data_IF_839790827762
#
_entry.id   IF_839790827762
#
_cell.length_a   1.000
_cell.length_b   1.000
_cell.length_c   1.000
_cell.angle_alpha   90.00
_cell.angle_beta   90.00
_cell.angle_gamma   90.00
#
_symmetry.space_group_name_H-M   'P 1'
#
loop_
_entity.id
_entity.type
_entity.pdbx_description
1 polymer ?
#
# COMPACT_ATOMS: atom_id res chain seq x y z
N UNK A 1 7.73 -48.86 -36.49
CA UNK A 1 7.38 -48.49 -35.21
C UNK A 1 8.02 -47.95 -34.02
N UNK A 2 7.87 -46.53 -34.08
CA UNK A 2 8.77 -45.97 -33.12
C UNK A 2 7.59 -44.48 -32.73
N UNK A 3 7.17 -44.76 -31.52
CA UNK A 3 6.45 -43.87 -30.67
C UNK A 3 7.15 -42.75 -29.99
N UNK A 4 7.03 -41.37 -30.98
CA UNK A 4 8.34 -40.18 -30.20
C UNK A 4 7.03 -40.21 -29.16
N UNK A 5 7.52 -39.98 -27.97
CA UNK A 5 6.89 -39.80 -26.61
C UNK A 5 7.15 -37.90 -26.40
N UNK A 6 6.52 -37.19 -26.49
CA UNK A 6 7.27 -35.69 -26.05
C UNK A 6 7.44 -35.78 -24.82
N UNK A 7 9.04 -35.84 -24.32
CA UNK A 7 9.26 -35.32 -22.70
C UNK A 7 9.59 -34.05 -22.98
N UNK A 8 8.25 -33.67 -22.30
CA UNK A 8 8.18 -32.03 -21.80
C UNK A 8 7.52 -31.87 -20.52
N UNK A 9 8.12 -32.70 -19.73
CA UNK A 9 7.87 -32.12 -18.14
C UNK A 9 9.13 -31.11 -17.73
N UNK A 10 9.13 -30.12 -18.39
CA UNK A 10 10.18 -29.20 -18.28
C UNK A 10 9.80 -28.31 -16.59
N UNK A 11 10.22 -28.37 -15.81
CA UNK A 11 9.96 -28.03 -14.37
C UNK A 11 9.58 -26.72 -14.11
N UNK A 12 10.42 -25.93 -15.54
CA UNK A 12 10.34 -24.07 -15.02
C UNK A 12 8.49 -23.60 -15.73
N UNK A 13 7.88 -24.76 -16.44
CA UNK A 13 6.86 -24.34 -16.52
C UNK A 13 5.58 -24.38 -16.03
N UNK A 14 5.60 -25.29 -14.76
CA UNK A 14 4.61 -24.76 -13.23
C UNK A 14 5.08 -24.02 -12.75
N UNK A 15 5.87 -23.51 -12.71
CA UNK A 15 6.37 -22.04 -11.60
C UNK A 15 5.99 -20.91 -12.22
N UNK A 16 5.91 -20.72 -13.46
CA UNK A 16 5.68 -19.56 -14.24
C UNK A 16 4.22 -19.58 -14.14
N UNK A 17 3.25 -20.40 -13.95
CA UNK A 17 1.91 -20.38 -14.09
C UNK A 17 1.37 -20.42 -12.53
N UNK A 18 1.71 -20.76 -11.31
CA UNK A 18 1.78 -20.91 -9.88
C UNK A 18 1.85 -19.23 -9.72
N UNK A 19 3.09 -18.42 -10.27
CA UNK A 19 3.48 -17.08 -10.12
C UNK A 19 2.07 -16.15 -10.67
N UNK A 20 1.67 -16.47 -11.70
CA UNK A 20 0.84 -15.67 -12.52
C UNK A 20 -0.64 -15.77 -10.95
N UNK A 21 -0.87 -17.08 -10.82
CA UNK A 21 -1.92 -17.09 -9.78
C UNK A 21 -1.84 -16.52 -8.57
N UNK A 22 -0.23 -16.71 -7.92
CA UNK A 22 -0.33 -15.41 -6.44
C UNK A 22 -0.56 -14.29 -6.87
N UNK A 23 0.06 -13.51 -7.93
CA UNK A 23 -0.08 -11.97 -8.32
C UNK A 23 -1.68 -11.90 -8.20
N UNK A 24 -2.80 -12.49 -8.65
CA UNK A 24 -3.92 -12.32 -8.89
C UNK A 24 -4.43 -12.51 -7.68
N UNK A 25 -4.07 -13.62 -7.17
CA UNK A 25 -4.39 -14.08 -5.50
C UNK A 25 -3.77 -12.47 -4.69
N UNK A 26 -2.60 -12.13 -4.87
CA UNK A 26 -2.41 -10.94 -4.22
C UNK A 26 -3.57 -9.23 -4.48
N UNK A 27 -3.70 -9.13 -5.78
CA UNK A 27 -4.69 -8.29 -5.85
C UNK A 27 -5.84 -8.47 -5.87
N UNK A 28 -6.74 -9.94 -5.79
CA UNK A 28 -7.97 -10.01 -4.88
C UNK A 28 -7.68 -9.49 -3.63
N UNK A 29 -6.75 -10.06 -2.46
CA UNK A 29 -6.57 -9.85 -0.84
C UNK A 29 -6.72 -8.39 -0.47
N UNK A 30 -5.93 -7.66 -1.93
CA UNK A 30 -5.81 -6.44 -1.61
C UNK A 30 -7.59 -5.29 -1.62
N UNK A 31 -8.16 -5.81 -3.06
CA UNK A 31 -9.23 -5.60 -3.42
C UNK A 31 -10.78 -5.57 -2.47
N UNK A 32 -10.30 -7.18 -1.94
CA UNK A 32 -11.91 -7.43 -1.54
C UNK A 32 -11.94 -7.26 0.16
N UNK A 33 -10.32 -7.35 0.56
CA UNK A 33 -10.61 -7.27 1.87
C UNK A 33 -9.64 -5.67 2.89
N UNK A 34 -9.18 -4.46 1.45
CA UNK A 34 -8.71 -3.17 2.12
C UNK A 34 -7.26 -4.05 2.47
N UNK A 35 -6.58 -5.03 2.30
CA UNK A 35 -5.10 -5.41 2.80
C UNK A 35 -4.48 -4.51 2.18
N UNK A 36 -3.32 -3.94 2.95
CA UNK A 36 -1.99 -3.18 2.18
C UNK A 36 -1.12 -4.01 1.48
N UNK A 37 -0.89 -4.15 -0.10
CA UNK A 37 -0.12 -4.91 -0.60
C UNK A 37 0.89 -5.63 0.08
N UNK A 38 2.06 -5.12 0.90
CA UNK A 38 3.02 -5.54 1.68
C UNK A 38 2.27 -7.03 2.21
N UNK A 39 1.60 -6.57 2.70
CA UNK A 39 0.53 -8.03 4.13
C UNK A 39 -0.31 -8.43 3.61
N UNK A 40 -0.80 -8.32 1.76
CA UNK A 40 -1.33 -8.79 1.05
C UNK A 40 -0.08 -10.53 0.37
N UNK A 41 1.34 -9.51 0.19
CA UNK A 41 2.06 -10.44 -0.24
C UNK A 41 2.46 -11.34 0.77
N UNK A 42 3.21 -11.00 1.97
CA UNK A 42 3.47 -12.15 2.79
C UNK A 42 2.58 -12.84 2.92
N UNK A 43 1.10 -13.25 2.84
CA UNK A 43 0.20 -14.10 3.05
C UNK A 43 0.49 -15.07 2.38
N UNK A 44 0.54 -14.59 0.62
CA UNK A 44 0.69 -15.69 -0.01
C UNK A 44 2.07 -16.20 -0.54
N UNK A 45 2.98 -15.31 -0.08
CA UNK A 45 4.33 -15.74 -0.11
C UNK A 45 4.93 -17.30 0.44
N UNK A 46 5.73 -18.21 0.09
CA UNK A 46 6.26 -18.89 1.18
C UNK A 46 7.71 -18.78 1.54
N UNK A 47 8.22 -18.24 1.29
CA UNK A 47 9.59 -17.35 1.36
C UNK A 47 9.49 -15.74 1.85
N UNK A 48 10.13 -15.26 2.20
CA UNK A 48 10.44 -13.49 2.13
C UNK A 48 11.00 -13.08 1.06
N UNK A 49 11.91 -13.73 0.30
CA UNK A 49 12.00 -13.14 -0.84
C UNK A 49 11.29 -13.12 -2.15
N UNK A 50 10.31 -14.65 -2.29
CA UNK A 50 9.45 -14.67 -2.94
C UNK A 50 7.97 -13.57 -2.34
N UNK A 51 7.60 -13.09 -1.22
CA UNK A 51 7.22 -11.71 -0.55
C UNK A 51 7.56 -10.42 -1.10
N UNK A 52 8.74 -10.21 -1.39
CA UNK A 52 9.77 -8.99 -1.87
C UNK A 52 8.96 -8.81 -3.34
N UNK A 53 8.56 -10.20 -4.08
CA UNK A 53 8.88 -10.18 -5.97
C UNK A 53 7.55 -9.70 -6.08
N UNK A 54 6.91 -10.42 -5.15
CA UNK A 54 5.09 -10.24 -5.29
C UNK A 54 4.74 -8.42 -4.83
N UNK A 55 5.32 -7.89 -4.02
CA UNK A 55 5.25 -6.87 -3.64
C UNK A 55 5.42 -5.58 -4.98
N UNK A 56 6.99 -5.87 -5.27
CA UNK A 56 7.38 -5.17 -6.43
C UNK A 56 6.37 -5.34 -7.36
N UNK A 57 6.55 -6.62 -7.49
CA UNK A 57 5.25 -6.29 -8.86
C UNK A 57 3.35 -5.92 -8.68
N UNK A 58 2.95 -5.69 -7.39
CA UNK A 58 1.66 -5.29 -7.23
C UNK A 58 1.64 -3.63 -7.29
N UNK A 59 3.37 -3.66 -6.78
CA UNK A 59 3.46 -1.90 -6.99
C UNK A 59 3.27 -1.01 -8.29
N UNK A 60 3.93 -2.08 -8.93
CA UNK A 60 4.39 -1.46 -10.50
C UNK A 60 2.87 -1.20 -11.19
N UNK A 61 1.96 -2.65 -11.12
CA UNK A 61 0.91 -2.41 -11.47
C UNK A 61 -0.29 -1.22 -10.81
N UNK A 62 0.08 -0.91 -9.36
CA UNK A 62 -0.73 -0.06 -9.01
C UNK A 62 -0.27 1.31 -9.38
N UNK A 63 0.96 1.47 -9.83
CA UNK A 63 1.23 2.94 -10.21
C UNK A 63 1.21 2.80 -11.68
N UNK A 64 0.83 1.93 -12.27
CA UNK A 64 0.37 1.96 -13.62
C UNK A 64 -1.35 2.02 -13.92
N UNK A 65 -2.10 1.84 -13.10
CA UNK A 65 -3.34 2.38 -12.70
C UNK A 65 -3.70 3.59 -12.28
N UNK A 66 -2.84 4.36 -11.77
CA UNK A 66 -2.48 5.63 -10.87
C UNK A 66 -2.96 6.57 -12.32
N UNK A 67 -4.25 7.53 -12.35
CA UNK A 67 -4.49 8.44 -12.89
C UNK A 67 -3.93 9.76 -13.13
N UNK A 68 -3.24 9.86 -11.19
CA UNK A 68 -2.48 10.56 -11.26
C UNK A 68 -0.48 10.75 -11.15
N UNK A 69 -0.38 9.62 -11.69
CA UNK A 69 0.83 9.11 -11.99
C UNK A 69 1.25 10.05 -13.11
N UNK A 70 3.02 10.67 -12.24
CA UNK A 70 3.56 11.99 -12.85
C UNK A 70 3.07 13.45 -12.68
N UNK A 71 1.91 13.82 -11.71
CA UNK A 71 1.22 14.59 -11.27
C UNK A 71 2.00 14.86 -10.38
N UNK A 72 3.29 16.07 -10.14
CA UNK A 72 4.03 17.00 -8.98
C UNK A 72 2.78 16.81 -8.06
N UNK A 73 3.11 16.45 -6.84
CA UNK A 73 2.33 16.70 -5.60
C UNK A 73 2.96 18.34 -4.67
N UNK A 74 1.95 18.68 -4.98
CA UNK A 74 1.68 20.09 -4.75
C UNK A 74 2.86 20.30 -3.65
N UNK A 75 4.16 20.79 -3.70
CA UNK A 75 4.64 21.38 -2.36
C UNK A 75 3.59 22.05 -1.49
N UNK A 76 4.07 21.51 -0.08
CA UNK A 76 3.12 22.41 0.77
C UNK A 76 4.43 23.58 1.13
N UNK A 77 3.22 24.43 1.17
CA UNK A 77 3.37 26.09 1.51
C UNK A 77 5.04 26.06 2.63
N UNK A 78 5.77 26.44 2.42
CA UNK A 78 6.59 26.87 3.37
C UNK A 78 6.67 27.30 4.67
N UNK A 79 6.05 26.96 5.89
CA UNK A 79 5.82 27.29 6.67
C UNK A 79 6.58 28.48 6.96
N UNK A 80 5.50 29.81 7.32
CA UNK A 80 6.50 31.12 7.52
C UNK A 80 7.06 30.65 8.81
N UNK A 81 8.14 30.75 9.28
CA UNK A 81 9.08 30.64 10.17
C UNK A 81 8.90 31.62 11.26
N UNK A 82 8.37 32.59 10.91
CA UNK A 82 8.14 34.04 11.68
C UNK A 82 6.79 34.02 11.99
N UNK A 83 6.22 33.42 12.17
CA UNK A 83 4.93 33.83 13.14
C UNK A 83 5.71 34.55 14.69
N UNK A 84 5.60 35.83 14.85
CA UNK A 84 5.38 36.38 16.54
C UNK A 84 4.46 35.73 17.23
N UNK A 85 4.27 35.19 18.25
CA UNK A 85 3.66 34.48 18.97
C UNK A 85 2.76 35.53 19.20
N UNK A 86 2.00 35.48 18.84
CA UNK A 86 0.67 36.47 18.54
C UNK A 86 0.13 36.09 20.39
N UNK A 87 0.12 37.52 20.84
CA UNK A 87 0.17 37.72 22.56
C UNK A 87 -1.28 36.84 22.69
N UNK A 88 -1.17 35.71 23.69
CA UNK A 88 -1.93 35.21 24.50
C UNK A 88 -2.71 36.09 25.10
N UNK A 89 -4.07 36.59 24.33
CA UNK A 89 -5.20 37.16 24.97
C UNK A 89 -5.68 36.29 26.06
N UNK A 90 -5.26 36.47 27.27
CA UNK A 90 -6.17 35.44 28.47
C UNK A 90 -7.15 36.34 28.89
N UNK A 91 -7.97 35.28 28.61
CA UNK A 91 -9.70 35.55 28.63
C UNK A 91 -9.73 35.26 30.31
N UNK A 92 -9.84 36.71 31.04
CA UNK A 92 -10.76 36.37 32.22
C UNK A 92 -12.18 36.16 32.12
N UNK A 93 -11.87 34.31 33.02
CA UNK A 93 -13.33 33.96 33.22
C UNK A 93 -13.49 34.48 34.52
N UNK A 94 -14.77 35.37 34.44
CA UNK A 94 -15.43 35.66 35.60
C UNK A 94 -16.57 34.63 35.91
N UNK A 95 -15.92 34.02 36.86
CA UNK A 95 -17.19 32.98 37.97
C UNK A 95 -18.02 33.82 38.45
N UNK A 96 -18.95 33.66 38.39
CA UNK A 96 -20.58 33.85 38.86
C UNK A 96 -20.73 33.30 40.05
N UNK A 97 -20.35 33.29 41.45
CA UNK A 97 -20.83 32.71 42.40
C UNK A 97 -22.50 32.54 42.52
N UNK A 98 -23.27 31.36 42.20
CA UNK A 98 -24.62 30.95 42.35
C UNK A 98 -24.60 31.15 43.69
N UNK A 99 -25.02 31.81 44.78
CA UNK A 99 -25.78 32.12 45.73
C UNK A 99 -27.22 31.55 45.63
N UNK A 100 -27.26 29.77 45.97
CA UNK A 100 -28.38 29.26 46.22
C UNK A 100 -29.09 29.90 47.96
N UNK A 101 -30.40 30.06 48.16
CA UNK A 101 -30.75 30.36 49.25
C UNK A 101 -32.08 29.47 49.11
#
# INVERSE_FOLDING_TARGET
MAKNQPSHDDPRKLQSENRSSKERDANFIVDEFDVPVPEAADLIARDPQEADELQEQAFEHQKQQDPLEGVPTPESPARPRDRKPAGHMQKDVRHRKNEAS
#
